data_IF_431223880725
#
_entry.id   IF_431223880725
#
_cell.length_a   1.000
_cell.length_b   1.000
_cell.length_c   1.000
_cell.angle_alpha   90.00
_cell.angle_beta   90.00
_cell.angle_gamma   90.00
#
_symmetry.space_group_name_H-M   'P 1'
#
loop_
_entity.id
_entity.type
_entity.pdbx_description
1 polymer ?
#
# COMPACT_ATOMS: atom_id res chain seq x y z
N UNK A 1 10.14 -45.08 -32.22
CA UNK A 1 10.84 -43.60 -32.52
C UNK A 1 11.42 -43.88 -30.57
N UNK A 2 12.89 -44.45 -30.84
CA UNK A 2 13.43 -44.68 -30.18
C UNK A 2 14.29 -42.96 -29.13
N UNK A 3 13.22 -42.48 -28.55
CA UNK A 3 14.31 -41.41 -27.79
C UNK A 3 15.46 -41.80 -26.67
N UNK A 4 16.25 -42.05 -27.08
CA UNK A 4 17.80 -41.94 -26.73
C UNK A 4 17.83 -41.06 -25.08
N UNK A 5 18.06 -41.60 -23.92
CA UNK A 5 18.19 -41.51 -22.44
C UNK A 5 18.39 -39.74 -22.38
N UNK A 6 20.10 -39.55 -23.83
CA UNK A 6 20.35 -38.32 -23.77
C UNK A 6 19.57 -37.30 -23.91
N UNK A 7 18.68 -36.96 -24.88
CA UNK A 7 17.61 -36.31 -24.98
C UNK A 7 16.40 -36.14 -24.14
N UNK A 8 16.73 -36.81 -23.23
CA UNK A 8 15.49 -36.48 -22.45
C UNK A 8 15.97 -35.76 -20.94
N UNK A 9 17.02 -35.97 -20.66
CA UNK A 9 18.10 -34.97 -19.90
C UNK A 9 18.38 -33.61 -20.61
N UNK A 10 18.59 -33.36 -21.62
CA UNK A 10 18.73 -32.04 -21.90
C UNK A 10 17.14 -31.49 -22.31
N UNK A 11 16.47 -32.55 -22.45
CA UNK A 11 14.52 -31.71 -22.41
C UNK A 11 14.67 -31.32 -20.74
N UNK A 12 14.55 -32.21 -19.89
CA UNK A 12 14.65 -31.71 -18.35
C UNK A 12 15.23 -30.80 -18.23
N UNK A 13 16.57 -30.11 -18.35
CA UNK A 13 17.68 -28.89 -18.57
C UNK A 13 16.85 -28.20 -18.84
N UNK A 14 16.23 -27.93 -20.04
CA UNK A 14 15.93 -26.74 -20.77
C UNK A 14 14.44 -26.63 -19.97
N UNK A 15 13.79 -27.69 -19.73
CA UNK A 15 12.44 -27.10 -18.72
C UNK A 15 12.85 -26.53 -17.48
N UNK A 16 13.68 -26.62 -16.81
CA UNK A 16 14.18 -26.58 -15.65
C UNK A 16 15.10 -25.37 -15.28
N UNK A 17 15.43 -24.35 -16.69
CA UNK A 17 16.21 -23.24 -17.05
C UNK A 17 14.41 -22.15 -17.17
N UNK A 18 13.67 -22.79 -18.33
CA UNK A 18 12.42 -22.33 -18.01
C UNK A 18 11.66 -21.79 -16.92
N UNK A 19 11.15 -22.80 -15.75
CA UNK A 19 10.54 -22.61 -14.79
C UNK A 19 11.54 -21.82 -13.60
N UNK A 20 13.20 -21.21 -13.70
CA UNK A 20 14.14 -20.96 -12.58
C UNK A 20 13.93 -19.39 -13.20
N UNK A 21 13.34 -19.12 -14.42
CA UNK A 21 13.16 -17.85 -15.16
C UNK A 21 12.07 -17.01 -14.90
N UNK A 22 10.71 -18.06 -14.68
CA UNK A 22 9.60 -17.69 -13.99
C UNK A 22 9.36 -17.03 -12.72
N UNK A 23 10.10 -17.82 -12.21
CA UNK A 23 10.37 -17.75 -10.38
C UNK A 23 11.05 -16.39 -10.08
N UNK A 24 11.98 -15.79 -10.81
CA UNK A 24 12.43 -14.57 -10.17
C UNK A 24 11.49 -13.45 -10.93
N UNK A 25 10.64 -13.32 -11.89
CA UNK A 25 9.80 -12.78 -12.16
C UNK A 25 8.48 -12.36 -11.01
N UNK A 26 8.41 -13.72 -9.84
CA UNK A 26 7.65 -12.66 -8.71
C UNK A 26 8.88 -12.21 -7.60
N UNK A 27 9.61 -12.30 -8.01
CA UNK A 27 10.63 -11.68 -6.52
C UNK A 27 9.86 -9.89 -6.13
N UNK A 28 9.49 -10.09 -4.61
CA UNK A 28 8.63 -9.01 -4.32
C UNK A 28 9.73 -7.62 -4.33
N UNK A 29 8.78 -6.65 -5.01
CA UNK A 29 9.53 -5.46 -5.43
C UNK A 29 10.09 -4.70 -4.42
N UNK A 30 11.13 -4.89 -4.13
CA UNK A 30 12.19 -4.11 -2.66
C UNK A 30 11.75 -2.83 -2.40
N UNK A 31 10.56 -2.62 -0.87
CA UNK A 31 10.63 -1.36 -0.48
C UNK A 31 11.68 -0.64 -0.32
N UNK A 32 11.55 0.60 -1.16
CA UNK A 32 12.34 1.79 -1.23
C UNK A 32 12.70 2.15 0.39
N UNK A 33 11.21 2.67 1.22
CA UNK A 33 11.60 2.80 2.51
C UNK A 33 10.58 1.73 3.27
N UNK A 34 11.51 1.61 4.55
CA UNK A 34 10.34 0.09 5.44
C UNK A 34 9.17 0.77 5.79
N UNK A 35 8.93 2.23 6.29
CA UNK A 35 8.04 3.04 6.73
C UNK A 35 7.82 4.53 6.82
N UNK A 36 6.40 5.00 6.88
CA UNK A 36 6.60 6.33 6.52
C UNK A 36 5.44 6.45 7.28
N UNK A 37 6.71 7.25 8.59
CA UNK A 37 5.68 8.31 9.81
C UNK A 37 5.40 9.78 9.67
N UNK A 38 4.02 9.93 9.42
CA UNK A 38 3.45 11.51 8.92
C UNK A 38 3.13 11.84 10.38
N UNK A 39 3.34 13.34 10.87
CA UNK A 39 3.19 14.25 11.42
C UNK A 39 2.39 15.63 11.21
N UNK A 40 1.15 16.02 11.40
CA UNK A 40 0.26 16.81 11.08
C UNK A 40 -1.34 17.33 11.60
N UNK A 41 -1.81 17.41 10.72
CA UNK A 41 -3.31 17.78 10.58
C UNK A 41 -4.16 17.15 9.97
N UNK A 42 -5.62 17.64 10.04
CA UNK A 42 -6.17 16.62 8.75
C UNK A 42 -5.73 16.46 7.55
N UNK A 43 -5.06 17.15 6.98
CA UNK A 43 -4.78 16.64 5.53
C UNK A 43 -3.71 15.98 5.54
N UNK A 44 -3.68 15.46 6.38
CA UNK A 44 -2.12 13.99 6.15
C UNK A 44 -3.03 12.76 6.98
N UNK A 45 -4.34 13.00 7.36
CA UNK A 45 -4.90 12.09 8.46
C UNK A 45 -5.46 10.86 7.33
N UNK A 46 -5.35 9.97 7.85
CA UNK A 46 -5.72 8.61 7.06
C UNK A 46 -6.75 8.09 7.98
N UNK A 47 -7.35 8.70 8.96
CA UNK A 47 -8.35 7.99 10.09
C UNK A 47 -8.05 7.95 11.31
N UNK A 48 -6.83 8.44 12.03
CA UNK A 48 -6.99 8.35 13.34
C UNK A 48 -8.12 8.86 14.37
N UNK A 49 -8.16 10.11 13.40
CA UNK A 49 -8.90 11.01 14.69
C UNK A 49 -10.67 10.44 14.87
N UNK A 50 -10.99 9.30 13.93
CA UNK A 50 -12.30 8.18 14.11
C UNK A 50 -12.50 8.12 15.30
N UNK A 51 -10.71 7.30 15.62
CA UNK A 51 -10.79 6.80 17.24
C UNK A 51 -11.39 7.78 18.08
N UNK A 52 -10.43 9.11 18.28
CA UNK A 52 -10.35 10.14 19.19
C UNK A 52 -12.17 10.72 19.22
N UNK A 53 -12.41 11.00 20.23
CA UNK A 53 -14.12 12.08 21.13
C UNK A 53 -13.82 13.06 20.93
N UNK A 54 -13.81 13.01 19.10
CA UNK A 54 -13.38 14.57 18.33
C UNK A 54 -14.71 14.98 17.65
N UNK A 55 -14.96 16.09 17.41
CA UNK A 55 -15.85 16.34 16.06
C UNK A 55 -15.28 15.96 14.90
N UNK A 56 -14.17 16.55 14.76
CA UNK A 56 -13.75 16.34 13.56
C UNK A 56 -13.13 14.87 12.70
N UNK A 57 -14.37 14.13 12.11
CA UNK A 57 -14.21 13.06 11.93
C UNK A 57 -14.77 13.21 10.80
N UNK A 58 -13.49 12.42 9.65
CA UNK A 58 -13.45 11.89 8.59
C UNK A 58 -14.35 10.86 7.91
N UNK A 59 -15.24 10.11 8.77
CA UNK A 59 -16.11 9.09 8.53
C UNK A 59 -17.63 9.05 8.48
N UNK A 60 -17.62 10.34 7.96
CA UNK A 60 -18.98 10.67 7.33
C UNK A 60 -18.79 11.41 5.82
N UNK A 61 -20.10 11.25 6.06
CA UNK A 61 -20.58 12.54 3.99
C UNK A 61 -20.09 13.49 4.24
N UNK A 62 -19.67 14.50 3.39
CA UNK A 62 -18.96 13.75 1.93
C UNK A 62 -17.63 13.24 1.62
N UNK A 63 -17.17 13.11 2.65
CA UNK A 63 -15.94 12.52 2.47
C UNK A 63 -15.50 10.97 1.61
N UNK A 64 -15.09 10.77 0.65
CA UNK A 64 -14.33 9.10 0.08
C UNK A 64 -16.12 9.46 -0.78
N UNK A 65 -16.50 10.15 -1.66
CA UNK A 65 -17.30 9.87 -2.49
C UNK A 65 -17.02 9.34 -3.95
N UNK A 66 -15.94 10.19 -3.89
CA UNK A 66 -15.12 10.01 -5.63
C UNK A 66 -14.43 8.79 -5.07
N UNK A 67 -14.30 8.02 -3.84
CA UNK A 67 -13.36 6.98 -3.87
C UNK A 67 -14.01 5.58 -3.32
N UNK A 68 -14.67 5.51 -4.34
CA UNK A 68 -15.72 3.89 -4.42
C UNK A 68 -17.02 4.00 -3.49
N UNK A 69 -17.24 5.61 -3.28
CA UNK A 69 -18.61 5.84 -2.32
C UNK A 69 -18.39 5.49 -1.06
N UNK A 70 -17.27 4.83 -0.56
CA UNK A 70 -16.58 4.78 1.23
C UNK A 70 -15.60 5.45 1.99
N UNK A 71 -16.54 6.05 3.34
CA UNK A 71 -15.73 7.01 3.57
C UNK A 71 -14.07 6.30 4.33
N UNK A 72 -13.25 7.07 3.76
CA UNK A 72 -12.05 6.27 4.07
C UNK A 72 -10.86 6.90 5.15
N UNK A 73 -11.72 7.51 6.02
CA UNK A 73 -10.99 8.19 7.07
C UNK A 73 -10.14 9.12 6.67
N UNK A 74 -10.25 9.88 5.41
CA UNK A 74 -9.41 11.19 5.12
C UNK A 74 -10.29 12.58 4.90
N UNK A 75 -9.61 13.13 5.07
CA UNK A 75 -10.54 14.24 5.09
C UNK A 75 -10.31 15.24 3.71
N UNK A 76 -10.89 14.63 2.55
CA UNK A 76 -10.99 14.29 0.90
C UNK A 76 -11.66 13.49 0.65
N UNK A 77 -11.70 13.72 -0.98
CA UNK A 77 -12.71 12.49 -1.04
C UNK A 77 -11.55 11.73 -1.84
N UNK A 78 -10.74 11.75 -1.82
CA UNK A 78 -9.66 10.70 -1.94
C UNK A 78 -8.06 10.86 -1.69
N UNK A 79 -6.97 10.52 -2.17
CA UNK A 79 -5.99 10.16 -1.55
C UNK A 79 -4.71 11.21 -0.77
N UNK A 80 -5.03 11.60 0.29
CA UNK A 80 -4.07 12.37 0.46
C UNK A 80 -2.47 12.42 0.13
N UNK A 81 -1.64 13.48 0.18
CA UNK A 81 -0.09 13.48 -0.52
C UNK A 81 0.50 12.71 0.17
N UNK A 82 0.38 12.52 1.82
CA UNK A 82 0.65 11.23 2.25
C UNK A 82 0.56 9.80 1.53
N UNK A 83 -0.37 9.53 1.44
CA UNK A 83 -0.75 8.12 0.82
C UNK A 83 -0.29 8.09 -0.89
N UNK A 84 0.46 9.86 -1.42
CA UNK A 84 0.55 9.73 -2.34
C UNK A 84 2.06 8.70 -2.54
N UNK A 85 2.66 9.33 -1.63
CA UNK A 85 4.40 9.42 -0.94
C UNK A 85 4.15 7.89 -0.59
N UNK A 86 3.48 7.49 0.22
CA UNK A 86 3.38 5.96 0.42
C UNK A 86 3.38 5.01 -1.16
N UNK A 87 2.59 5.35 -1.35
CA UNK A 87 2.51 4.74 -2.91
C UNK A 87 4.02 4.55 -3.65
N UNK A 88 4.30 5.80 -3.80
CA UNK A 88 5.62 5.81 -4.73
C UNK A 88 6.59 5.66 -3.99
N UNK A 89 7.14 5.38 -3.10
CA UNK A 89 8.09 4.59 -1.99
C UNK A 89 7.92 3.16 -1.54
N UNK A 90 6.39 2.69 -1.39
CA UNK A 90 6.29 1.59 -1.65
C UNK A 90 5.84 1.68 -0.13
N UNK A 91 6.22 2.19 0.63
CA UNK A 91 5.96 2.46 2.08
C UNK A 91 5.15 1.15 2.52
N UNK A 92 5.02 1.07 4.36
CA UNK A 92 3.42 1.09 4.75
C UNK A 92 3.50 2.57 5.27
N UNK A 93 2.51 3.46 5.59
CA UNK A 93 2.08 4.55 5.64
C UNK A 93 1.70 4.20 7.54
N UNK A 94 2.46 5.14 8.39
CA UNK A 94 1.80 5.22 10.02
C UNK A 94 1.62 6.79 10.17
N UNK A 95 0.65 7.29 9.75
CA UNK A 95 -0.51 8.95 10.32
C UNK A 95 0.37 8.63 12.33
N UNK A 96 0.24 9.90 12.34
CA UNK A 96 0.63 10.00 14.00
C UNK A 96 -0.54 11.34 14.56
N UNK A 97 -1.51 10.88 14.93
CA UNK A 97 -1.94 12.03 15.67
C UNK A 97 -2.10 13.04 16.51
N UNK A 98 -1.37 14.10 16.37
CA UNK A 98 -1.25 15.16 17.95
C UNK A 98 -2.50 15.26 18.81
N UNK A 99 -2.31 14.16 19.87
CA UNK A 99 -3.26 14.65 20.88
C UNK A 99 -3.72 15.98 21.30
N UNK A 100 -2.98 17.09 21.04
CA UNK A 100 -2.95 18.49 21.39
C UNK A 100 -4.26 19.22 20.12
N UNK A 101 -4.22 18.28 19.22
CA UNK A 101 -5.46 19.38 18.29
C UNK A 101 -7.12 19.03 18.94
N UNK A 102 -7.35 18.43 20.16
CA UNK A 102 -8.64 18.14 20.61
C UNK A 102 -9.59 19.27 20.61
N UNK A 103 -8.88 20.57 20.62
CA UNK A 103 -9.66 22.07 20.70
C UNK A 103 -9.85 22.53 20.05
N UNK A 104 -9.23 22.32 18.43
CA UNK A 104 -9.83 23.72 17.50
C UNK A 104 -11.09 23.65 16.75
N UNK A 105 -12.06 24.30 17.03
CA UNK A 105 -13.67 24.26 16.24
C UNK A 105 -13.55 24.43 15.29
#
# INVERSE_FOLDING_TARGET
MEISLRKLWVISILIIQQFAFLADASHSRKKIVPALYVFGDSTVDAGNNNNLKTLAKANKFPYGIDFNNCSTGRFSNGKTIADIIDWVCQCRLHTWVCPSLKDIK
#
